data_IF_086875570453
#
_entry.id   IF_086875570453
#
_cell.length_a   1.000
_cell.length_b   1.000
_cell.length_c   1.000
_cell.angle_alpha   90.00
_cell.angle_beta   90.00
_cell.angle_gamma   90.00
#
_symmetry.space_group_name_H-M   'P 1'
#
loop_
_entity.id
_entity.type
_entity.pdbx_description
1 polymer ?
#
# COMPACT_ATOMS: atom_id res chain seq x y z
N UNK A 1 60.45 13.40 -35.06
CA UNK A 1 58.94 14.13 -34.96
C UNK A 1 58.13 13.60 -34.57
N UNK A 2 58.04 13.49 -33.45
CA UNK A 2 56.31 12.74 -32.83
C UNK A 2 56.52 12.89 -31.46
N UNK A 3 56.16 14.21 -30.34
CA UNK A 3 55.97 14.15 -29.35
C UNK A 3 54.57 13.68 -28.93
N UNK A 4 54.77 12.82 -27.49
CA UNK A 4 53.30 12.06 -27.32
C UNK A 4 52.70 13.44 -26.40
N UNK A 5 51.75 13.59 -26.15
CA UNK A 5 51.09 14.37 -25.81
C UNK A 5 50.28 13.57 -24.67
N UNK A 6 50.59 14.13 -23.32
CA UNK A 6 49.63 13.27 -22.51
C UNK A 6 48.16 14.03 -21.73
N UNK A 7 47.34 13.61 -22.46
CA UNK A 7 45.67 14.24 -21.79
C UNK A 7 45.35 13.33 -20.25
N UNK A 8 45.60 14.50 -19.42
CA UNK A 8 45.05 14.14 -17.75
C UNK A 8 43.80 14.08 -17.88
N UNK A 9 43.13 12.97 -17.75
CA UNK A 9 41.34 12.93 -17.28
C UNK A 9 41.05 13.72 -16.16
N UNK A 10 40.62 14.64 -15.67
CA UNK A 10 39.92 14.71 -14.36
C UNK A 10 38.32 14.06 -14.05
N UNK A 11 38.99 13.50 -13.17
CA UNK A 11 37.69 12.86 -12.62
C UNK A 11 36.70 13.42 -11.76
N UNK A 12 35.87 14.27 -12.39
CA UNK A 12 34.76 14.90 -11.36
C UNK A 12 33.71 13.74 -10.61
N UNK A 13 34.51 13.67 -9.21
CA UNK A 13 33.41 13.01 -7.92
C UNK A 13 32.48 13.83 -8.02
N UNK A 14 31.07 13.75 -8.49
CA UNK A 14 29.64 14.44 -7.98
C UNK A 14 29.52 13.71 -6.87
N UNK A 15 29.41 13.92 -5.37
CA UNK A 15 28.84 13.24 -3.96
C UNK A 15 27.24 14.02 -4.43
N UNK A 16 26.64 12.89 -4.31
CA UNK A 16 24.98 13.33 -4.28
C UNK A 16 25.30 13.32 -2.95
N UNK A 17 24.18 14.76 -2.77
CA UNK A 17 23.80 15.23 -1.70
C UNK A 17 22.06 14.85 -0.94
N UNK A 18 22.14 13.96 0.06
CA UNK A 18 20.84 13.28 0.57
C UNK A 18 19.95 14.36 0.63
N UNK A 19 18.80 13.96 -0.38
CA UNK A 19 17.63 14.94 0.09
C UNK A 19 16.96 15.25 1.56
N UNK A 20 17.04 16.08 2.13
CA UNK A 20 16.41 16.48 3.35
C UNK A 20 14.84 16.64 3.59
N UNK A 21 14.11 15.64 3.77
CA UNK A 21 12.77 15.82 3.82
C UNK A 21 12.14 17.30 4.66
N UNK A 22 11.67 17.87 4.17
CA UNK A 22 11.23 19.31 4.94
C UNK A 22 10.37 18.85 5.93
N UNK A 23 10.00 19.67 7.42
CA UNK A 23 9.00 19.48 8.16
C UNK A 23 7.37 19.49 7.51
N UNK A 24 7.37 20.30 6.62
CA UNK A 24 5.32 20.44 5.82
C UNK A 24 5.39 18.97 4.83
N UNK A 25 6.59 18.27 4.32
CA UNK A 25 6.29 16.78 3.49
C UNK A 25 5.81 16.18 4.88
N UNK A 26 6.60 16.16 6.31
CA UNK A 26 6.55 14.75 7.32
C UNK A 26 4.93 15.28 7.95
N UNK A 27 4.50 16.78 7.93
CA UNK A 27 3.08 16.56 8.23
C UNK A 27 2.03 16.28 7.06
N UNK A 28 1.90 16.66 6.01
CA UNK A 28 1.45 15.73 4.96
C UNK A 28 1.73 14.80 4.95
N UNK A 29 2.11 13.64 4.94
CA UNK A 29 1.97 12.51 5.09
C UNK A 29 2.26 11.69 6.35
N UNK A 30 1.70 12.53 7.47
CA UNK A 30 1.46 11.91 8.76
C UNK A 30 -0.45 12.24 8.24
N UNK A 31 -0.32 13.58 7.87
CA UNK A 31 -1.96 13.48 7.46
C UNK A 31 -2.65 12.96 6.26
N UNK A 32 -2.18 12.74 5.36
CA UNK A 32 -2.68 11.55 4.54
C UNK A 32 -2.81 10.21 5.31
N UNK A 33 -1.49 9.59 5.67
CA UNK A 33 -1.38 8.54 6.59
C UNK A 33 -2.83 8.12 7.72
N UNK A 34 -2.90 9.04 8.27
CA UNK A 34 -4.05 8.98 9.08
C UNK A 34 -5.64 9.40 8.30
N UNK A 35 -5.41 9.65 7.08
CA UNK A 35 -7.11 9.71 6.58
C UNK A 35 -7.05 8.26 6.13
N UNK A 36 -6.52 7.25 6.13
CA UNK A 36 -7.05 5.85 6.09
C UNK A 36 -7.52 5.07 7.46
N UNK A 37 -7.37 5.83 8.72
CA UNK A 37 -7.77 5.30 10.21
C UNK A 37 -8.81 5.79 9.98
N UNK A 38 -9.57 4.97 10.98
CA UNK A 38 -11.00 5.13 11.46
C UNK A 38 -10.63 6.67 12.59
N UNK A 39 -11.87 7.64 12.60
CA UNK A 39 -11.27 8.61 13.18
C UNK A 39 -11.02 8.50 14.84
N UNK A 40 -11.56 6.90 15.90
CA UNK A 40 -11.15 7.04 16.97
C UNK A 40 -9.62 6.02 17.14
N UNK A 41 -9.23 5.64 15.81
CA UNK A 41 -7.72 5.48 15.94
C UNK A 41 -6.84 6.20 15.83
N UNK A 42 -6.81 7.28 15.03
CA UNK A 42 -6.16 8.39 14.43
C UNK A 42 -4.90 8.84 15.72
N UNK A 43 -5.43 8.75 16.89
CA UNK A 43 -4.41 9.18 17.80
C UNK A 43 -3.69 7.86 18.52
N UNK A 44 -3.67 7.28 18.17
CA UNK A 44 -3.72 5.77 18.67
C UNK A 44 -2.63 4.84 18.07
N UNK A 45 -2.96 5.33 16.30
CA UNK A 45 -1.70 4.09 15.71
C UNK A 45 -0.59 4.83 15.13
N UNK A 46 0.18 3.70 14.80
CA UNK A 46 1.55 4.27 14.71
C UNK A 46 1.49 4.65 13.84
N UNK A 47 2.79 5.76 13.14
CA UNK A 47 2.48 6.60 11.81
C UNK A 47 3.40 6.01 11.22
N UNK A 48 3.87 5.60 9.89
CA UNK A 48 5.52 5.44 9.49
C UNK A 48 5.47 5.58 7.69
N UNK A 49 6.54 6.40 7.60
CA UNK A 49 6.79 6.56 5.84
C UNK A 49 7.33 5.00 5.57
N UNK A 50 7.15 5.16 4.33
CA UNK A 50 7.64 4.33 3.17
C UNK A 50 9.07 3.76 3.49
N UNK A 51 10.32 4.88 4.02
CA UNK A 51 12.06 5.10 4.33
C UNK A 51 11.85 4.15 5.66
N UNK A 52 10.69 4.03 6.59
CA UNK A 52 10.82 3.17 7.85
C UNK A 52 11.08 4.63 8.84
N UNK A 53 10.58 5.39 8.68
CA UNK A 53 10.78 6.52 9.89
C UNK A 53 9.70 6.37 10.57
N UNK A 54 9.33 6.90 12.14
CA UNK A 54 8.51 6.72 12.48
C UNK A 54 7.72 8.46 12.70
N UNK A 55 7.02 8.94 12.32
CA UNK A 55 6.18 10.48 11.87
C UNK A 55 5.36 9.93 13.34
N UNK A 56 4.35 9.30 13.31
CA UNK A 56 3.66 9.33 14.95
C UNK A 56 3.43 8.10 15.75
N UNK A 57 3.82 7.62 16.80
CA UNK A 57 3.84 6.94 17.72
C UNK A 57 2.63 6.89 18.33
N UNK A 58 2.49 5.29 18.24
CA UNK A 58 0.95 4.81 18.73
C UNK A 58 1.11 3.75 19.68
N UNK A 59 -0.39 3.29 19.79
CA UNK A 59 -0.46 2.29 21.15
C UNK A 59 -1.65 1.43 20.38
N UNK A 60 -2.13 1.21 19.56
CA UNK A 60 -2.80 0.33 19.17
C UNK A 60 -2.41 -0.72 17.81
N UNK A 61 -2.38 -1.51 18.23
CA UNK A 61 -2.08 -2.33 16.66
C UNK A 61 -1.98 -2.53 14.92
N UNK A 62 -2.27 -1.30 14.86
CA UNK A 62 -2.10 -0.37 13.66
C UNK A 62 -1.12 -0.05 13.45
N UNK A 63 -0.39 -0.25 12.55
CA UNK A 63 0.79 0.96 11.69
C UNK A 63 0.06 1.40 10.15
N UNK A 64 0.08 2.88 10.31
CA UNK A 64 -0.79 3.56 8.95
C UNK A 64 0.35 3.79 8.16
N UNK A 65 0.15 4.11 7.07
CA UNK A 65 1.17 4.50 6.05
C UNK A 65 0.36 5.56 5.29
N UNK A 66 1.42 6.68 4.54
CA UNK A 66 1.12 7.53 3.45
C UNK A 66 0.66 7.19 2.39
N UNK A 67 0.04 7.62 0.84
CA UNK A 67 -0.08 7.07 0.20
C UNK A 67 1.28 6.50 -0.67
N UNK A 68 1.80 5.35 -1.02
CA UNK A 68 3.11 4.84 -1.68
C UNK A 68 3.57 6.05 -2.88
N UNK A 69 4.62 6.71 -2.83
CA UNK A 69 5.10 8.11 -3.42
C UNK A 69 5.04 7.46 -4.91
N UNK A 70 5.20 5.69 -5.50
CA UNK A 70 5.26 5.72 -6.52
C UNK A 70 4.03 5.56 -7.28
N UNK A 71 2.82 5.62 -6.45
CA UNK A 71 1.22 5.34 -6.85
C UNK A 71 0.79 7.05 -7.41
N UNK A 72 -0.05 6.77 -8.37
CA UNK A 72 -0.93 7.96 -8.79
C UNK A 72 -2.09 8.03 -8.14
N UNK A 73 -2.54 9.08 -8.02
CA UNK A 73 -3.91 9.10 -7.04
C UNK A 73 -3.99 8.89 -5.50
N UNK A 74 -4.79 9.03 -4.67
CA UNK A 74 -4.38 8.41 -3.03
C UNK A 74 -4.38 7.22 -3.05
N UNK A 75 -4.27 6.68 -1.72
CA UNK A 75 -3.49 5.16 -1.48
C UNK A 75 -3.59 5.01 0.35
N UNK A 76 -3.60 5.80 0.66
CA UNK A 76 -3.12 5.89 2.14
C UNK A 76 -3.86 4.56 3.28
N UNK A 77 -2.88 3.70 3.81
CA UNK A 77 -3.55 2.45 4.15
C UNK A 77 -3.32 2.12 5.81
N UNK A 78 -3.87 1.47 6.82
CA UNK A 78 -3.55 1.22 8.14
C UNK A 78 -3.53 -0.17 8.25
N UNK A 79 -2.53 -0.75 8.45
CA UNK A 79 -2.25 -2.64 8.52
C UNK A 79 -2.64 -2.79 9.81
N UNK A 80 -2.75 -4.09 9.95
CA UNK A 80 -1.97 -4.39 11.48
C UNK A 80 -1.53 -5.77 11.34
N UNK A 81 -1.22 -6.42 12.21
CA UNK A 81 0.09 -7.32 12.17
C UNK A 81 0.47 -8.42 11.33
N UNK A 82 -1.17 -9.17 11.10
CA UNK A 82 -0.97 -10.09 9.75
C UNK A 82 -1.31 -9.15 9.10
N UNK A 83 -1.88 -8.61 8.50
CA UNK A 83 -1.90 -7.48 6.99
C UNK A 83 -0.61 -6.80 6.59
N UNK A 84 0.75 -6.89 8.00
CA UNK A 84 1.85 -5.89 7.65
C UNK A 84 2.96 -7.59 7.57
N UNK A 85 2.36 -8.59 7.67
CA UNK A 85 2.95 -9.73 7.53
C UNK A 85 2.77 -10.17 6.35
N UNK A 86 1.53 -10.39 5.52
CA UNK A 86 1.01 -10.35 4.27
C UNK A 86 1.68 -9.22 3.12
N UNK A 87 2.01 -8.24 3.74
CA UNK A 87 2.07 -7.02 2.80
C UNK A 87 4.04 -7.23 2.56
N UNK A 88 4.25 -7.64 3.04
CA UNK A 88 5.53 -7.83 3.05
C UNK A 88 5.88 -9.36 2.15
N UNK A 89 5.40 -9.87 2.69
CA UNK A 89 5.42 -11.56 1.52
C UNK A 89 4.93 -11.17 0.16
N UNK A 90 3.62 -10.26 -0.49
CA UNK A 90 3.40 -9.67 -1.57
C UNK A 90 4.56 -9.06 -2.05
N UNK A 91 4.91 -8.09 -1.43
CA UNK A 91 6.38 -7.15 -1.80
C UNK A 91 7.55 -8.10 -2.28
N UNK A 92 7.65 -9.33 -1.46
CA UNK A 92 8.80 -10.29 -1.85
C UNK A 92 8.55 -11.09 -2.64
N UNK A 93 7.16 -11.25 -3.42
CA UNK A 93 7.08 -11.98 -3.99
C UNK A 93 6.61 -14.03 -2.88
N UNK A 94 6.62 -13.69 -2.42
CA UNK A 94 6.69 -14.77 -1.49
C UNK A 94 5.16 -15.54 -0.89
N UNK A 95 5.26 -16.96 -0.86
CA UNK A 95 4.41 -16.94 0.01
C UNK A 95 3.53 -16.94 0.65
N UNK A 96 2.16 -16.82 0.91
CA UNK A 96 2.04 -16.30 1.70
C UNK A 96 1.05 -17.52 3.00
N UNK A 97 1.75 -17.38 4.02
CA UNK A 97 0.39 -18.02 5.26
C UNK A 97 -0.30 -17.41 6.53
N UNK A 98 -1.24 -16.93 5.69
CA UNK A 98 -2.62 -16.30 6.52
C UNK A 98 -2.98 -17.41 7.54
N UNK A 99 -2.53 -17.44 8.75
CA UNK A 99 -2.64 -18.15 9.92
C UNK A 99 -3.94 -17.68 10.59
N UNK A 100 -4.29 -16.13 10.86
CA UNK A 100 -5.11 -15.35 11.83
C UNK A 100 -5.98 -14.32 10.16
N UNK A 101 -7.01 -13.77 10.96
CA UNK A 101 -7.86 -13.06 10.63
C UNK A 101 -6.62 -11.65 10.78
N UNK A 102 -6.65 -10.89 9.53
CA UNK A 102 -6.18 -9.41 9.55
C UNK A 102 -7.13 -8.44 8.64
N UNK A 103 -6.85 -7.51 9.44
CA UNK A 103 -7.89 -6.08 8.86
C UNK A 103 -6.70 -5.23 8.67
N UNK A 104 -6.98 -4.61 7.52
CA UNK A 104 -6.63 -3.14 6.96
C UNK A 104 -7.79 -2.09 6.63
N UNK A 105 -7.30 -0.57 6.77
CA UNK A 105 -7.81 0.05 6.36
C UNK A 105 -7.39 1.27 5.64
N UNK A 106 -8.25 1.81 4.45
CA UNK A 106 -8.22 2.19 3.29
C UNK A 106 -9.40 3.05 3.65
N UNK A 107 -9.96 4.18 4.52
CA UNK A 107 -11.24 4.60 4.92
C UNK A 107 -11.12 6.35 3.91
N UNK A 108 -10.08 6.49 3.22
CA UNK A 108 -9.76 7.51 2.09
C UNK A 108 -10.05 7.36 0.88
N UNK A 109 -10.02 6.11 0.17
CA UNK A 109 -10.57 4.98 -0.92
C UNK A 109 -9.30 4.89 -1.50
N UNK A 110 -8.83 4.23 -2.93
CA UNK A 110 -7.91 3.83 -3.30
C UNK A 110 -8.12 4.97 -4.59
N UNK A 111 -6.62 4.97 -5.54
CA UNK A 111 -6.53 5.47 -6.67
C UNK A 111 -6.59 4.43 -8.04
N UNK A 112 -7.48 3.28 -7.38
CA UNK A 112 -7.58 2.35 -8.77
C UNK A 112 -6.40 0.58 -8.37
N UNK A 113 -6.80 0.07 -8.68
CA UNK A 113 -6.57 -1.50 -8.79
C UNK A 113 -6.78 -2.27 -9.48
N UNK A 114 -6.01 -2.87 -10.25
CA UNK A 114 -6.63 -4.35 -10.32
C UNK A 114 -7.10 -5.39 -9.45
N UNK A 115 -8.41 -5.95 -9.96
CA UNK A 115 -9.50 -6.95 -9.41
C UNK A 115 -8.93 -8.08 -9.83
N UNK A 116 -8.18 -8.55 -10.35
CA UNK A 116 -7.54 -9.79 -10.81
C UNK A 116 -6.00 -10.22 -10.88
N UNK A 117 -5.25 -9.35 -11.09
CA UNK A 117 -3.47 -9.20 -11.11
C UNK A 117 -3.34 -8.76 -9.73
N UNK A 118 -2.77 -8.93 -8.70
CA UNK A 118 -1.80 -8.11 -8.11
C UNK A 118 -0.77 -7.74 -8.19
N UNK A 119 -0.09 -7.85 -9.42
CA UNK A 119 1.33 -6.74 -10.22
C UNK A 119 0.76 -5.93 -11.35
N UNK A 120 -0.56 -5.80 -11.38
CA UNK A 120 -0.77 -4.82 -12.68
C UNK A 120 0.05 -3.50 -12.24
N UNK A 121 0.82 -3.01 -13.13
CA UNK A 121 1.21 -1.19 -13.20
C UNK A 121 0.55 -0.66 -13.52
N UNK A 122 -0.85 -0.94 -13.80
CA UNK A 122 -2.18 0.14 -14.57
C UNK A 122 -2.81 -0.73 -15.54
N UNK A 123 -4.57 0.46 -15.33
CA UNK A 123 -5.50 -0.31 -15.86
C UNK A 123 -5.54 -0.74 -17.60
N UNK A 124 -6.03 -2.29 -17.83
CA UNK A 124 -5.99 -2.38 -18.49
C UNK A 124 -7.44 -2.72 -18.94
N UNK A 125 -7.86 -3.42 -20.28
CA UNK A 125 -9.24 -4.03 -20.80
C UNK A 125 -9.98 -5.14 -19.82
N UNK A 126 -8.98 -5.86 -19.35
CA UNK A 126 -9.21 -7.40 -18.79
C UNK A 126 -9.08 -7.57 -17.30
N UNK A 127 -8.45 -6.68 -16.83
CA UNK A 127 -8.18 -6.79 -15.44
C UNK A 127 -8.89 -6.07 -14.17
N UNK A 128 -9.94 -5.89 -14.96
CA UNK A 128 -11.10 -5.19 -13.97
C UNK A 128 -10.51 -4.54 -13.21
N UNK A 129 -10.16 -3.56 -13.39
CA UNK A 129 -9.76 -2.03 -12.65
C UNK A 129 -10.83 -1.79 -11.66
N UNK A 130 -10.70 -1.36 -10.08
CA UNK A 130 -11.45 -1.00 -9.63
C UNK A 130 -10.84 0.46 -8.88
N UNK A 131 -11.94 1.37 -9.13
CA UNK A 131 -11.23 2.54 -8.07
C UNK A 131 -12.29 2.51 -6.91
N UNK A 132 -11.86 2.07 -5.99
CA UNK A 132 -12.39 2.02 -4.73
C UNK A 132 -12.54 3.11 -3.55
N UNK A 133 -14.07 3.50 -3.17
CA UNK A 133 -14.19 4.04 -1.96
C UNK A 133 -13.67 3.88 -0.31
N UNK A 134 -13.69 4.47 0.12
CA UNK A 134 -13.88 4.46 1.64
C UNK A 134 -14.44 2.39 1.68
N UNK A 135 -13.11 1.97 2.39
CA UNK A 135 -12.70 0.41 2.48
C UNK A 135 -12.38 -0.04 3.63
N UNK A 136 -12.42 -1.47 3.87
CA UNK A 136 -11.48 -2.54 4.64
C UNK A 136 -11.29 -3.37 3.51
N UNK A 137 -9.90 -3.57 3.85
CA UNK A 137 -9.42 -5.22 3.30
C UNK A 137 -9.59 -6.13 4.59
N UNK A 138 -9.54 -7.69 4.63
CA UNK A 138 -9.55 -8.95 5.07
C UNK A 138 -8.86 -9.70 4.67
N UNK A 139 -8.03 -10.25 5.18
CA UNK A 139 -7.29 -11.29 5.28
C UNK A 139 -7.79 -12.66 5.96
N UNK A 140 -7.92 -13.78 5.62
CA UNK A 140 -8.27 -15.05 6.79
C UNK A 140 -7.83 -16.08 5.83
N UNK A 141 -7.72 -17.17 7.16
CA UNK A 141 -7.28 -18.89 6.56
C UNK A 141 -8.69 -19.00 5.78
N UNK A 142 -9.64 -18.54 6.40
CA UNK A 142 -10.42 -19.61 6.08
C UNK A 142 -10.58 -19.61 4.23
N UNK A 143 -10.61 -20.35 3.30
CA UNK A 143 -10.48 -20.52 2.50
C UNK A 143 -12.18 -20.83 2.00
N UNK A 144 -12.97 -21.54 2.42
CA UNK A 144 -14.31 -21.80 2.12
C UNK A 144 -15.03 -20.61 2.19
N UNK A 145 -14.68 -19.36 3.04
CA UNK A 145 -15.41 -18.49 3.28
C UNK A 145 -14.95 -17.23 1.80
N UNK A 146 -13.43 -17.36 1.49
CA UNK A 146 -12.96 -16.91 0.69
C UNK A 146 -13.87 -17.29 -1.19
N UNK A 147 -14.27 -18.54 -0.93
CA UNK A 147 -14.32 -19.44 -1.81
C UNK A 147 -16.15 -18.95 -1.86
N UNK A 148 -17.00 -18.55 -0.74
CA UNK A 148 -18.28 -18.37 -0.91
C UNK A 148 -18.57 -16.72 -1.72
N UNK A 149 -17.55 -16.27 -1.38
CA UNK A 149 -17.67 -14.95 -1.70
C UNK A 149 -17.75 -14.37 -3.41
N UNK A 150 -18.85 -13.52 -3.67
CA UNK A 150 -18.68 -13.19 -5.27
C UNK A 150 -17.25 -12.06 -5.75
N UNK A 151 -17.04 -12.12 -6.74
CA UNK A 151 -15.34 -11.45 -7.36
C UNK A 151 -15.80 -9.97 -8.07
N UNK A 152 -17.64 -9.95 -8.07
CA UNK A 152 -17.62 -9.11 -8.70
C UNK A 152 -17.56 -7.57 -7.57
N UNK A 153 -17.12 -6.47 -8.01
CA UNK A 153 -16.72 -5.46 -6.88
C UNK A 153 -17.88 -4.29 -6.98
N UNK A 154 -18.98 -4.48 -8.20
CA UNK A 154 -20.35 -3.85 -8.22
C UNK A 154 -21.00 -4.73 -7.74
N UNK A 155 -21.24 -5.60 -6.85
CA UNK A 155 -21.92 -6.35 -6.27
C UNK A 155 -23.32 -5.84 -4.84
N UNK A 156 -22.38 -4.84 -4.59
CA UNK A 156 -23.24 -3.62 -3.23
C UNK A 156 -22.73 -4.20 -2.18
N UNK A 157 -22.19 -5.40 -1.87
CA UNK A 157 -21.17 -6.21 -0.71
C UNK A 157 -19.89 -6.78 -0.74
N UNK A 158 -19.56 -7.17 0.14
CA UNK A 158 -18.11 -7.60 0.32
C UNK A 158 -18.08 -8.16 -1.38
N UNK A 159 -16.77 -8.58 -1.49
CA UNK A 159 -15.82 -9.32 -3.12
C UNK A 159 -14.46 -9.47 -2.76
N UNK A 160 -13.96 -10.57 -3.18
CA UNK A 160 -12.75 -11.29 -2.92
C UNK A 160 -12.05 -10.31 -4.23
N UNK A 161 -11.11 -9.72 -3.69
CA UNK A 161 -10.29 -9.29 -5.00
C UNK A 161 -8.96 -10.49 -4.73
N UNK A 162 -8.38 -10.46 -6.29
CA UNK A 162 -7.57 -11.29 -6.56
C UNK A 162 -7.38 -12.83 -6.14
N UNK A 163 -8.59 -13.18 -6.40
CA UNK A 163 -8.53 -14.53 -6.15
C UNK A 163 -8.44 -16.05 -7.19
N UNK A 164 -8.15 -16.50 -6.32
CA UNK A 164 -7.51 -17.95 -6.62
C UNK A 164 -5.63 -17.09 -6.85
N UNK A 165 -5.25 -16.65 -5.97
CA UNK A 165 -4.08 -16.10 -6.42
C UNK A 165 -3.17 -16.24 -5.00
N UNK A 166 -2.27 -16.40 -4.26
CA UNK A 166 -1.79 -16.59 -2.79
C UNK A 166 -2.39 -14.99 -1.92
N UNK A 167 -2.26 -13.84 -3.11
CA UNK A 167 -2.64 -12.57 -2.24
C UNK A 167 -3.99 -12.66 -1.99
N UNK A 168 -4.94 -13.24 -2.53
CA UNK A 168 -6.74 -13.10 -1.94
C UNK A 168 -7.01 -12.82 -0.79
N UNK A 169 -8.14 -11.39 -1.03
CA UNK A 169 -8.42 -10.76 0.22
C UNK A 169 -10.10 -10.35 0.23
N UNK A 170 -10.40 -10.32 1.14
CA UNK A 170 -11.66 -9.83 1.19
C UNK A 170 -11.98 -7.98 1.04
N UNK A 171 -12.60 -7.38 -0.01
CA UNK A 171 -12.62 -5.93 0.01
C UNK A 171 -14.10 -5.89 0.63
N UNK A 172 -14.68 -5.08 1.39
CA UNK A 172 -15.36 -4.22 2.10
C UNK A 172 -15.40 -3.04 2.01
N UNK A 173 -16.50 -2.68 0.75
CA UNK A 173 -17.00 -1.08 0.71
C UNK A 173 -17.40 -0.59 2.20
N UNK A 174 -17.29 0.33 2.52
CA UNK A 174 -17.89 1.19 3.43
C UNK A 174 -18.52 2.57 3.73
N UNK A 175 -17.97 3.01 2.10
CA UNK A 175 -18.77 4.37 1.65
C UNK A 175 -18.73 4.18 -0.08
N UNK A 176 -19.40 5.16 -0.50
CA UNK A 176 -19.53 5.50 -1.84
C UNK A 176 -18.35 5.22 -2.62
N UNK A 177 -18.33 5.07 -4.06
CA UNK A 177 -17.19 5.07 -4.73
C UNK A 177 -17.13 6.73 -5.35
N UNK A 178 -16.15 7.10 -5.34
CA UNK A 178 -15.60 8.64 -5.84
C UNK A 178 -16.44 9.10 -7.20
#
# INVERSE_FOLDING_TARGET
MKLARYLSLALLVTAGIPAIVSADDKQAMLEDALSAAPPTLRDKVTVMDWDNNVLQEGSSAYTCFPTPPQLEGTAPMCMDGPWMAWAQAWMKKEPVETKTIGISYMLAGDGGASNTDPYAEGETADNQWVVEGPHLMIITPDKTLLDSLPTDPNNGGPYVMWKGTPYEHIMVPVGPRK
#
